data_IF_946875672451
#
_entry.id   IF_946875672451
#
_cell.length_a   1.000
_cell.length_b   1.000
_cell.length_c   1.000
_cell.angle_alpha   90.00
_cell.angle_beta   90.00
_cell.angle_gamma   90.00
#
_symmetry.space_group_name_H-M   'P 1'
#
loop_
_entity.id
_entity.type
_entity.pdbx_description
1 polymer ?
#
# COMPACT_ATOMS: atom_id res chain seq x y z
N UNK A 1 4.49 -2.06 -5.06
CA UNK A 1 6.01 -2.03 -5.16
C UNK A 1 6.87 -0.75 -5.40
N UNK A 2 7.06 -0.56 -4.84
CA UNK A 2 8.38 0.85 -4.79
C UNK A 2 10.18 1.14 -4.39
N UNK A 3 10.51 2.31 -4.83
CA UNK A 3 11.50 2.41 -4.34
C UNK A 3 12.06 1.95 -2.62
N UNK A 4 12.87 1.58 -2.59
CA UNK A 4 13.81 0.92 -1.04
C UNK A 4 14.23 1.95 -0.45
N UNK A 5 14.69 3.13 -1.16
CA UNK A 5 15.62 4.09 0.08
C UNK A 5 14.37 5.16 0.32
N UNK A 6 13.18 4.97 -0.35
CA UNK A 6 11.98 6.33 -0.09
C UNK A 6 10.87 5.20 0.40
N UNK A 7 11.14 4.13 1.11
CA UNK A 7 9.95 3.23 1.56
C UNK A 7 9.59 4.30 3.09
N UNK A 8 10.56 4.30 4.00
CA UNK A 8 10.39 4.78 5.40
C UNK A 8 9.27 6.37 5.00
N UNK A 9 9.61 6.85 4.14
CA UNK A 9 8.52 8.17 3.82
C UNK A 9 7.52 7.52 3.07
N UNK A 10 7.37 6.73 2.20
CA UNK A 10 6.18 5.74 1.57
C UNK A 10 5.36 5.55 2.73
N UNK A 11 5.69 4.51 3.85
CA UNK A 11 4.92 4.16 5.23
C UNK A 11 4.57 5.47 5.82
N UNK A 12 4.80 6.83 6.04
CA UNK A 12 4.49 7.51 7.03
C UNK A 12 3.42 7.92 6.04
N UNK A 13 3.54 8.34 5.08
CA UNK A 13 2.41 9.10 3.94
C UNK A 13 1.20 8.37 4.09
N UNK A 14 1.80 6.65 3.62
CA UNK A 14 0.52 5.69 3.72
C UNK A 14 -0.37 5.80 5.16
N UNK A 15 0.27 5.77 6.07
CA UNK A 15 -0.62 5.65 7.56
C UNK A 15 -1.25 6.62 7.66
N UNK A 16 -0.30 8.21 7.92
CA UNK A 16 -1.21 9.60 7.86
C UNK A 16 -2.12 8.95 7.01
N UNK A 17 -2.11 9.33 5.47
CA UNK A 17 -3.14 9.57 4.25
C UNK A 17 -4.54 8.39 4.90
N UNK A 18 -3.83 7.22 5.06
CA UNK A 18 -4.85 6.01 5.62
C UNK A 18 -6.07 6.89 6.93
N UNK A 19 -4.97 6.92 7.47
CA UNK A 19 -5.73 7.17 8.99
C UNK A 19 -6.50 8.16 8.67
N UNK A 20 -6.37 9.60 7.95
CA UNK A 20 -7.45 10.94 8.05
C UNK A 20 -8.38 10.30 6.95
N UNK A 21 -8.13 9.18 6.38
CA UNK A 21 -9.55 8.71 5.30
C UNK A 21 -10.23 7.70 6.40
N UNK A 22 -10.07 7.86 7.54
CA UNK A 22 -10.54 6.69 8.88
C UNK A 22 -10.46 4.94 8.52
N UNK A 23 -9.25 4.89 7.37
CA UNK A 23 -8.84 3.61 7.02
C UNK A 23 -7.72 2.95 8.52
N UNK A 24 -7.99 1.99 8.63
CA UNK A 24 -7.31 1.10 9.94
C UNK A 24 -5.98 0.48 8.82
N UNK A 25 -4.73 0.77 9.54
CA UNK A 25 -3.64 -0.21 8.67
C UNK A 25 -3.21 -0.95 9.61
N UNK A 26 -3.36 -2.32 9.61
CA UNK A 26 -3.06 -3.66 10.11
C UNK A 26 -1.90 -3.91 10.39
N UNK A 27 -1.28 -4.07 9.39
CA UNK A 27 0.28 -4.43 8.88
C UNK A 27 0.62 -4.31 7.75
N UNK A 28 1.95 -4.33 7.94
CA UNK A 28 2.70 -4.17 6.68
C UNK A 28 4.05 -5.00 6.74
N UNK A 29 3.73 -5.64 5.42
CA UNK A 29 5.22 -6.89 5.10
C UNK A 29 5.91 -6.30 3.89
N UNK A 30 7.44 -6.06 4.18
CA UNK A 30 8.02 -5.89 3.13
C UNK A 30 8.97 -6.91 2.74
N UNK A 31 8.78 -7.43 1.45
CA UNK A 31 9.49 -8.41 0.72
C UNK A 31 10.15 -8.45 -0.02
N UNK A 32 11.39 -8.63 -0.48
CA UNK A 32 12.44 -8.53 -1.28
C UNK A 32 11.67 -8.40 -3.07
N UNK A 33 12.41 -7.68 -3.71
CA UNK A 33 11.89 -7.80 -5.02
C UNK A 33 13.34 -7.90 -5.99
N UNK A 34 13.31 -8.51 -7.35
CA UNK A 34 14.68 -8.93 -8.29
C UNK A 34 15.49 -7.84 -8.29
N UNK A 35 14.97 -6.44 -8.41
CA UNK A 35 15.79 -5.20 -8.39
C UNK A 35 16.22 -4.93 -7.03
N UNK A 36 17.69 -4.48 -6.93
CA UNK A 36 17.83 -4.55 -5.31
C UNK A 36 17.41 -3.15 -5.03
N UNK A 37 17.17 -1.89 -5.81
CA UNK A 37 16.71 -0.89 -5.41
C UNK A 37 14.85 -0.59 -5.04
N UNK A 38 14.55 -1.86 -5.09
CA UNK A 38 12.89 -1.92 -5.12
C UNK A 38 12.53 -2.93 -4.02
N UNK A 39 11.23 -2.72 -3.68
CA UNK A 39 10.99 -3.61 -2.46
C UNK A 39 8.95 -3.39 -2.72
N UNK A 40 8.61 -4.94 -2.12
CA UNK A 40 7.62 -5.13 -2.51
C UNK A 40 6.94 -4.72 -1.01
N UNK A 41 6.47 -3.88 -0.55
CA UNK A 41 5.49 -3.48 0.51
C UNK A 41 3.65 -3.98 0.32
N UNK A 42 3.80 -5.37 1.59
CA UNK A 42 2.08 -5.40 1.40
C UNK A 42 1.32 -5.11 2.63
N UNK A 43 -0.11 -4.54 2.25
CA UNK A 43 -0.30 -3.67 3.53
C UNK A 43 -1.73 -3.84 3.27
N UNK A 44 -1.89 -4.39 4.83
CA UNK A 44 -3.35 -5.25 5.37
C UNK A 44 -3.69 -3.73 5.95
N UNK A 45 -4.88 -3.51 5.32
CA UNK A 45 -6.17 -2.62 5.96
C UNK A 45 -7.55 -3.02 6.43
N UNK A 46 -8.05 -2.97 7.28
CA UNK A 46 -9.16 -3.41 8.02
C UNK A 46 -10.09 -2.08 7.45
N UNK A 47 -10.83 -2.73 6.77
CA UNK A 47 -11.91 -1.89 5.90
C UNK A 47 -12.84 -2.28 6.28
N UNK A 48 -14.01 -1.77 7.01
CA UNK A 48 -15.43 -2.07 6.37
C UNK A 48 -16.10 -1.77 5.36
N UNK A 49 -17.44 -2.21 4.89
CA UNK A 49 -17.92 -2.23 3.27
C UNK A 49 -18.41 -0.69 3.06
N UNK A 50 -18.37 -0.25 3.88
CA UNK A 50 -19.09 1.23 3.88
C UNK A 50 -17.30 2.67 3.46
N UNK A 51 -16.41 1.96 4.17
CA UNK A 51 -14.76 2.64 3.53
C UNK A 51 -14.37 2.09 2.12
N UNK A 52 -14.63 1.10 1.88
CA UNK A 52 -14.38 0.85 0.22
C UNK A 52 -13.97 1.41 -1.06
N UNK A 53 -15.21 3.05 -0.39
CA UNK A 53 -14.50 3.91 -1.47
C UNK A 53 -13.28 4.22 -1.21
N UNK A 54 -13.21 4.65 0.02
CA UNK A 54 -12.03 5.64 0.69
C UNK A 54 -10.86 4.90 0.50
N UNK A 55 -10.87 3.45 0.79
CA UNK A 55 -9.77 2.65 0.42
C UNK A 55 -9.06 2.70 -1.16
N UNK A 56 -10.16 2.50 -1.94
CA UNK A 56 -9.96 2.82 -3.54
C UNK A 56 -9.44 3.81 -3.82
N UNK A 57 -10.03 4.90 -3.56
CA UNK A 57 -9.44 6.39 -3.64
C UNK A 57 -8.25 6.89 -3.17
N UNK A 58 -7.57 6.37 -1.80
CA UNK A 58 -6.38 6.09 -1.48
C UNK A 58 -5.28 5.44 -2.14
N UNK A 59 -5.76 4.25 -1.99
CA UNK A 59 -4.92 3.28 -3.05
C UNK A 59 -4.16 4.41 -4.45
N UNK A 60 -5.64 4.87 -5.41
CA UNK A 60 -5.43 5.46 -6.49
C UNK A 60 -3.96 6.69 -5.88
N UNK A 61 -4.27 7.37 -4.84
CA UNK A 61 -3.26 8.42 -4.62
C UNK A 61 -2.02 8.06 -4.03
N UNK A 62 -2.23 6.77 -3.86
CA UNK A 62 -0.81 6.18 -3.40
C UNK A 62 0.01 6.15 -4.39
N UNK A 63 -0.43 6.05 -5.83
CA UNK A 63 0.06 5.40 -7.10
C UNK A 63 0.65 7.06 -7.68
N UNK A 64 0.62 8.34 -6.97
CA UNK A 64 0.96 9.31 -6.95
C UNK A 64 2.47 10.08 -6.14
N UNK A 65 2.57 8.90 -5.09
CA UNK A 65 3.44 9.05 -4.29
C UNK A 65 4.92 9.13 -4.68
N UNK A 66 5.78 9.68 -4.67
CA UNK A 66 7.01 9.53 -4.99
C UNK A 66 7.97 8.40 -4.36
N UNK A 67 8.61 7.44 -5.53
CA UNK A 67 9.22 6.38 -5.14
C UNK A 67 8.08 5.32 -5.41
N UNK A 68 6.86 5.63 -5.71
CA UNK A 68 6.02 4.25 -5.56
C UNK A 68 6.05 3.90 -6.87
N UNK A 69 6.12 2.85 -7.82
CA UNK A 69 6.25 2.26 -9.15
C UNK A 69 4.96 1.38 -9.33
N UNK A 70 4.16 0.91 -8.47
CA UNK A 70 3.36 -0.04 -8.88
C UNK A 70 2.25 0.17 -7.23
N UNK A 71 0.87 -0.37 -7.61
CA UNK A 71 -0.10 -0.12 -6.86
C UNK A 71 -1.16 -1.19 -7.14
N UNK A 72 -1.17 -2.67 -6.28
CA UNK A 72 -2.21 -3.58 -6.70
C UNK A 72 -3.05 -3.85 -5.62
N UNK A 73 -4.30 -4.16 -5.49
CA UNK A 73 -5.21 -4.39 -4.24
C UNK A 73 -5.95 -5.61 -4.37
N UNK A 74 -5.93 -6.15 -3.62
CA UNK A 74 -7.21 -7.72 -3.75
C UNK A 74 -7.49 -7.72 -2.28
N UNK A 75 -8.53 -8.64 -2.41
CA UNK A 75 -8.95 -9.49 -1.39
C UNK A 75 -7.81 -10.25 -0.90
N UNK A 76 -7.73 -10.74 0.47
CA UNK A 76 -6.66 -11.87 0.93
C UNK A 76 -7.04 -13.15 0.15
N UNK A 77 -8.11 -12.95 0.08
CA UNK A 77 -8.81 -14.58 -1.10
C UNK A 77 -8.82 -14.72 -2.36
N UNK A 78 -8.01 -13.56 -2.83
CA UNK A 78 -7.93 -13.79 -4.61
C UNK A 78 -6.41 -13.17 -4.70
N UNK A 79 -5.47 -13.23 -4.12
CA UNK A 79 -3.88 -12.80 -4.20
C UNK A 79 -3.22 -13.82 -5.17
N UNK A 80 -3.77 -14.54 -6.14
CA UNK A 80 -2.86 -15.49 -7.35
C UNK A 80 -1.92 -14.91 -7.74
N UNK A 81 -0.77 -14.34 -6.97
CA UNK A 81 0.77 -14.00 -8.04
C UNK A 81 0.98 -14.65 -8.92
N UNK A 82 0.55 -15.01 -10.25
CA UNK A 82 1.40 -15.49 -11.31
C UNK A 82 2.52 -14.87 -11.49
#
# INVERSE_FOLDING_TARGET
>A
MCSRAKLGQIRKALYRDFGVAGLNVGSMQVDRAPDPELVTACVTVSCPDELKPALMNQARQLKKVEGVRDVRWGDHRHIVLN
#
